data_IF_827825859282
#
_entry.id   IF_827825859282
#
_cell.length_a   1.000
_cell.length_b   1.000
_cell.length_c   1.000
_cell.angle_alpha   90.00
_cell.angle_beta   90.00
_cell.angle_gamma   90.00
#
_symmetry.space_group_name_H-M   'P 1'
#
loop_
_entity.id
_entity.type
_entity.pdbx_description
1 polymer ?
#
# COMPACT_ATOMS: atom_id res chain seq x y z
N UNK A 1 6.59 -7.85 -19.18
CA UNK A 1 6.30 -7.14 -20.22
C UNK A 1 6.30 -5.67 -20.13
N UNK A 2 6.52 -5.12 -21.65
CA UNK A 2 6.84 -3.42 -21.25
C UNK A 2 5.50 -2.76 -21.97
N UNK A 3 4.77 -1.78 -20.85
CA UNK A 3 4.37 -0.61 -22.07
C UNK A 3 4.57 0.65 -21.41
N UNK A 4 4.18 1.23 -22.70
CA UNK A 4 4.55 2.68 -23.23
C UNK A 4 6.22 2.94 -22.75
N UNK A 5 6.70 1.82 -22.33
CA UNK A 5 8.75 2.14 -22.18
C UNK A 5 8.94 1.97 -21.12
N UNK A 6 7.83 1.08 -20.29
CA UNK A 6 7.56 0.87 -18.43
C UNK A 6 7.67 -0.37 -18.08
N UNK A 7 8.13 -0.46 -17.17
CA UNK A 7 8.06 -2.40 -17.03
C UNK A 7 6.54 -2.27 -16.17
N UNK A 8 5.71 -3.17 -16.93
CA UNK A 8 4.36 -3.61 -16.64
C UNK A 8 4.10 -4.99 -16.38
N UNK A 9 3.66 -4.98 -14.92
CA UNK A 9 3.07 -6.34 -14.15
C UNK A 9 1.62 -6.08 -14.12
N UNK A 10 0.74 -6.88 -14.85
CA UNK A 10 -0.68 -6.61 -14.39
C UNK A 10 -0.95 -6.91 -13.04
N UNK A 11 -2.67 -6.10 -12.70
CA UNK A 11 -3.05 -6.65 -10.98
C UNK A 11 -2.94 -7.87 -10.74
N UNK A 12 -2.57 -8.68 -9.72
CA UNK A 12 -2.61 -10.26 -9.66
C UNK A 12 -3.76 -10.58 -9.05
N UNK A 13 -4.69 -9.95 -8.79
CA UNK A 13 -5.72 -10.63 -8.50
C UNK A 13 -6.28 -11.78 -7.09
N UNK A 14 -4.74 -12.12 -6.48
CA UNK A 14 -4.77 -12.41 -5.75
C UNK A 14 -4.97 -12.38 -4.06
N UNK A 15 -5.88 -11.27 -3.52
CA UNK A 15 -6.58 -11.26 -2.23
C UNK A 15 -5.43 -10.64 -1.33
N UNK A 16 -4.36 -9.95 -1.65
CA UNK A 16 -3.23 -9.70 -1.10
C UNK A 16 -3.71 -8.21 -0.72
N UNK A 17 -3.42 -7.34 0.79
CA UNK A 17 -4.21 -6.59 0.92
C UNK A 17 -2.94 -5.55 0.42
N UNK A 18 -3.03 -4.08 0.35
CA UNK A 18 -2.61 -3.26 -0.16
C UNK A 18 -0.94 -3.13 0.22
N UNK A 19 -0.11 -3.41 1.94
CA UNK A 19 0.83 -3.82 1.94
C UNK A 19 1.88 -4.65 1.44
N UNK A 20 1.33 -6.14 1.32
CA UNK A 20 1.78 -6.99 0.71
C UNK A 20 1.59 -6.69 -0.99
N UNK A 21 0.46 -5.97 -1.54
CA UNK A 21 1.09 -5.72 -3.57
C UNK A 21 1.81 -4.81 -3.18
N UNK A 22 1.91 -4.12 -2.34
CA UNK A 22 2.65 -2.28 -2.67
C UNK A 22 4.39 -2.83 -2.81
N UNK A 23 4.53 -3.69 -1.55
CA UNK A 23 6.27 -3.64 -1.33
C UNK A 23 6.17 -4.92 -2.66
N UNK A 24 5.74 -5.70 -3.14
CA UNK A 24 6.02 -6.78 -4.25
C UNK A 24 6.65 -5.46 -5.75
N UNK A 25 5.30 -4.73 -5.75
CA UNK A 25 5.07 -3.52 -7.07
C UNK A 25 6.67 -2.82 -7.16
N UNK A 26 6.96 -2.23 -5.82
CA UNK A 26 8.05 -1.47 -5.56
C UNK A 26 9.30 -2.35 -5.74
N UNK A 27 9.30 -3.24 -5.03
CA UNK A 27 10.57 -4.01 -5.34
C UNK A 27 10.73 -4.84 -6.54
N UNK A 28 9.41 -5.04 -7.20
CA UNK A 28 9.85 -5.14 -8.62
C UNK A 28 9.81 -4.08 -9.49
N UNK A 29 9.89 -2.59 -9.16
CA UNK A 29 9.94 -1.64 -10.01
C UNK A 29 8.82 -1.66 -11.11
N UNK A 30 8.01 -1.69 -10.38
CA UNK A 30 6.32 -2.00 -11.75
C UNK A 30 6.84 -0.37 -12.25
N UNK A 31 6.23 -0.12 -13.26
CA UNK A 31 5.80 1.33 -13.99
C UNK A 31 7.19 1.75 -13.78
N UNK A 32 8.32 1.31 -13.59
CA UNK A 32 9.44 2.50 -14.07
C UNK A 32 10.03 2.38 -15.65
N UNK A 33 10.48 3.26 -15.76
CA UNK A 33 11.09 3.62 -17.43
C UNK A 33 12.24 2.36 -17.24
N UNK A 34 12.70 1.83 -18.51
CA UNK A 34 13.96 1.21 -18.61
C UNK A 34 14.85 2.15 -18.68
N UNK A 35 16.00 1.49 -18.57
CA UNK A 35 17.38 2.40 -18.17
C UNK A 35 17.81 2.51 -19.89
N UNK A 36 19.17 2.74 -19.96
CA UNK A 36 19.45 3.26 -21.40
C UNK A 36 20.25 2.13 -21.74
N UNK A 37 20.42 1.26 -21.15
CA UNK A 37 20.94 0.26 -21.36
C UNK A 37 19.91 -1.08 -21.23
N UNK A 38 18.69 -0.78 -21.56
CA UNK A 38 17.36 -1.75 -21.72
C UNK A 38 17.49 -2.87 -20.59
N UNK A 39 17.98 -2.17 -19.36
CA UNK A 39 17.72 -2.83 -18.16
C UNK A 39 16.40 -2.12 -17.35
N UNK A 40 16.05 -2.76 -16.29
CA UNK A 40 14.89 -2.30 -15.97
C UNK A 40 16.02 -1.42 -14.53
N UNK A 41 15.36 -0.35 -14.25
CA UNK A 41 15.51 1.04 -13.52
C UNK A 41 16.51 0.39 -12.05
N UNK A 42 15.60 -0.56 -11.53
CA UNK A 42 15.57 -1.15 -10.13
C UNK A 42 14.19 -1.05 -9.21
N UNK A 43 14.00 -1.49 -8.14
CA UNK A 43 13.19 -0.80 -7.12
C UNK A 43 12.93 0.38 -7.35
N UNK A 44 11.62 0.78 -6.52
CA UNK A 44 11.06 1.65 -6.28
C UNK A 44 11.73 2.08 -5.12
N UNK A 45 12.63 3.27 -4.58
CA UNK A 45 12.65 3.86 -3.24
C UNK A 45 11.66 5.09 -3.10
N UNK A 46 11.12 5.39 -1.88
CA UNK A 46 10.35 6.40 -1.24
C UNK A 46 10.62 7.74 -2.21
N UNK A 47 12.21 8.43 -2.63
CA UNK A 47 12.32 9.62 -3.18
C UNK A 47 11.96 9.50 -4.67
N UNK A 48 12.48 8.55 -5.18
CA UNK A 48 12.42 7.80 -6.92
C UNK A 48 10.64 8.22 -6.77
N UNK A 49 9.70 7.61 -6.29
CA UNK A 49 8.46 7.46 -6.03
C UNK A 49 7.85 8.76 -5.66
N UNK A 50 8.15 9.52 -4.91
CA UNK A 50 7.57 10.60 -4.77
C UNK A 50 8.16 11.64 -5.75
N UNK A 51 9.15 11.26 -6.34
CA UNK A 51 8.92 12.19 -7.25
C UNK A 51 8.36 11.95 -8.65
N UNK A 52 8.03 10.73 -8.88
CA UNK A 52 7.47 10.09 -10.05
C UNK A 52 6.10 10.79 -10.04
N UNK A 53 5.12 10.83 -8.83
CA UNK A 53 4.42 11.24 -8.44
C UNK A 53 3.83 12.86 -8.71
N UNK A 54 4.91 13.86 -8.38
CA UNK A 54 5.11 14.49 -8.36
C UNK A 54 5.25 15.53 -10.17
N UNK A 55 5.99 14.42 -10.92
CA UNK A 55 5.85 14.79 -12.07
C UNK A 55 4.33 14.08 -12.79
N UNK A 56 3.80 13.52 -12.29
CA UNK A 56 2.06 13.01 -12.95
C UNK A 56 1.48 14.31 -13.03
N UNK A 57 1.32 14.66 -11.73
CA UNK A 57 0.62 15.60 -11.19
C UNK A 57 1.38 17.32 -10.91
N UNK A 58 1.61 17.82 -12.23
CA UNK A 58 2.67 19.04 -11.95
C UNK A 58 1.54 20.35 -11.73
N UNK A 59 0.66 20.04 -12.11
CA UNK A 59 -0.66 21.41 -11.59
C UNK A 59 -1.14 21.34 -9.87
N UNK A 60 -0.93 20.15 -9.46
CA UNK A 60 -1.23 20.34 -7.80
C UNK A 60 0.17 19.96 -6.77
N UNK A 61 -0.34 19.60 -5.81
CA UNK A 61 0.82 19.82 -4.64
C UNK A 61 1.25 18.56 -4.91
N UNK A 62 1.28 17.82 -5.97
CA UNK A 62 2.01 15.90 -5.42
C UNK A 62 1.80 15.50 -4.21
N UNK A 63 2.73 14.54 -3.85
CA UNK A 63 2.85 13.75 -2.45
C UNK A 63 3.77 14.11 -1.99
N UNK A 64 3.62 14.61 -0.78
CA UNK A 64 5.02 14.58 0.19
C UNK A 64 5.85 13.96 0.95
N UNK A 65 7.31 13.62 0.68
CA UNK A 65 8.22 12.37 0.95
C UNK A 65 7.77 11.85 2.27
N UNK A 66 7.45 12.46 2.85
CA UNK A 66 7.25 11.48 4.34
C UNK A 66 5.87 10.82 4.29
N UNK A 67 4.84 11.44 3.55
CA UNK A 67 3.94 10.50 3.26
C UNK A 67 4.32 8.88 2.57
N UNK A 68 5.25 9.59 1.22
CA UNK A 68 5.70 8.28 0.41
C UNK A 68 6.51 7.42 1.51
N UNK A 69 7.49 7.58 2.30
CA UNK A 69 8.19 7.00 3.45
C UNK A 69 7.18 5.83 3.96
N UNK A 70 6.06 6.61 4.44
CA UNK A 70 4.99 5.43 5.56
C UNK A 70 4.65 4.52 4.76
N UNK A 71 4.43 4.72 3.71
CA UNK A 71 3.96 4.00 2.72
C UNK A 71 4.83 2.14 2.78
N UNK A 72 6.34 2.42 2.86
CA UNK A 72 7.18 1.83 2.92
C UNK A 72 7.34 1.25 4.06
N UNK A 73 7.16 2.15 4.57
CA UNK A 73 7.43 0.93 6.39
C UNK A 73 6.14 -0.13 6.37
N UNK A 74 6.18 -0.88 7.17
CA UNK A 74 5.50 -2.21 7.90
C UNK A 74 4.60 -1.39 8.86
N UNK A 75 3.61 -1.36 8.75
CA UNK A 75 2.66 -0.62 9.31
C UNK A 75 1.38 -0.73 9.07
N UNK A 76 0.15 -0.60 9.42
CA UNK A 76 -1.31 -0.81 9.29
C UNK A 76 -1.71 0.57 8.10
N UNK A 77 -1.02 1.35 8.00
CA UNK A 77 -1.70 2.60 7.29
C UNK A 77 -1.60 2.48 6.03
N UNK A 78 -3.30 2.54 5.48
CA UNK A 78 -2.97 2.83 4.13
C UNK A 78 -2.97 3.76 3.57
N UNK A 79 -3.29 4.20 2.19
CA UNK A 79 -3.26 5.43 1.29
C UNK A 79 -5.04 5.65 1.20
N UNK A 80 -5.00 7.32 0.65
CA UNK A 80 -6.12 7.93 0.47
C UNK A 80 -6.14 7.40 -0.95
N UNK A 81 -7.82 7.90 -1.75
CA UNK A 81 -7.95 7.76 -3.06
C UNK A 81 -7.11 8.57 -3.85
N UNK A 82 -6.89 9.36 -3.71
CA UNK A 82 -5.52 10.46 -4.73
C UNK A 82 -4.32 9.42 -4.89
N UNK A 83 -3.88 9.14 -3.38
CA UNK A 83 -2.64 8.28 -3.66
C UNK A 83 -2.87 7.17 -4.57
N UNK A 84 -3.61 6.27 -4.22
CA UNK A 84 -4.46 5.16 -5.19
C UNK A 84 -4.33 5.31 -6.80
N UNK A 85 -4.84 6.68 -7.16
CA UNK A 85 -5.19 7.06 -8.39
C UNK A 85 -3.68 7.64 -9.01
N UNK A 86 -2.48 7.97 -8.22
CA UNK A 86 -1.46 8.52 -8.76
C UNK A 86 -0.51 7.13 -9.13
N UNK A 87 -0.57 6.11 -7.76
CA UNK A 87 -0.43 4.77 -7.90
C UNK A 87 -0.41 4.11 -9.09
N UNK A 88 -1.81 3.80 -9.38
CA UNK A 88 -2.66 3.33 -10.62
C UNK A 88 -1.98 3.54 -12.09
N UNK A 89 -1.50 4.95 -11.84
CA UNK A 89 -1.21 5.61 -13.04
C UNK A 89 0.52 5.02 -13.47
N UNK A 90 1.21 4.82 -12.38
CA UNK A 90 2.75 4.60 -12.79
C UNK A 90 2.30 3.03 -12.68
N UNK A 91 1.32 2.31 -11.59
CA UNK A 91 1.76 0.87 -11.99
C UNK A 91 1.09 0.14 -13.27
N UNK A 92 0.12 1.54 -13.92
CA UNK A 92 -0.48 1.07 -15.05
C UNK A 92 0.62 1.49 -16.16
N UNK A 93 1.57 2.16 -16.10
CA UNK A 93 2.31 2.52 -17.00
C UNK A 93 1.99 3.90 -17.79
N UNK A 94 0.89 4.47 -17.55
CA UNK A 94 0.38 5.53 -18.14
C UNK A 94 -0.92 5.28 -19.39
N UNK A 95 -1.09 3.80 -19.30
CA UNK A 95 -1.97 2.91 -20.25
C UNK A 95 -3.49 3.32 -19.34
N UNK A 96 -4.43 4.03 -20.33
CA UNK A 96 -5.81 4.29 -19.59
C UNK A 96 -6.30 2.88 -19.44
N UNK A 97 -6.38 1.75 -19.95
CA UNK A 97 -6.66 0.70 -19.44
C UNK A 97 -6.07 -0.07 -18.52
N UNK A 98 -5.15 -0.46 -18.39
CA UNK A 98 -4.10 -0.97 -17.29
C UNK A 98 -4.50 -0.08 -15.94
N UNK A 99 -4.42 1.55 -15.54
CA UNK A 99 -4.13 2.17 -15.41
C UNK A 99 -6.08 1.77 -14.34
N UNK A 100 -6.72 1.63 -15.31
CA UNK A 100 -8.36 1.80 -14.11
C UNK A 100 -8.23 0.20 -14.20
N UNK A 101 -7.74 -0.85 -14.19
CA UNK A 101 -7.42 -2.05 -13.57
C UNK A 101 -6.49 -1.95 -12.48
N UNK A 102 -5.21 -1.31 -12.44
CA UNK A 102 -4.62 -0.83 -11.61
C UNK A 102 -5.21 -0.20 -10.16
N UNK A 103 -6.14 0.94 -10.12
CA UNK A 103 -7.15 1.52 -9.44
C UNK A 103 -8.15 0.68 -9.07
N UNK A 104 -8.72 -0.39 -9.66
CA UNK A 104 -9.73 -1.31 -8.61
C UNK A 104 -9.34 -2.29 -7.94
N UNK A 105 -7.43 -2.33 -8.24
CA UNK A 105 -7.13 -3.65 -7.40
C UNK A 105 -6.32 -3.13 -6.33
N UNK A 106 -5.83 -1.46 -6.53
CA UNK A 106 -5.14 -1.10 -5.23
C UNK A 106 -6.66 -0.73 -4.49
N UNK A 107 -7.66 -0.26 -4.93
CA UNK A 107 -8.84 0.10 -3.96
C UNK A 107 -9.66 -1.24 -3.36
N UNK A 108 -9.48 -2.24 -4.06
CA UNK A 108 -9.78 -3.33 -3.13
C UNK A 108 -9.01 -4.14 -1.73
N UNK A 109 -7.45 -4.18 -2.60
CA UNK A 109 -6.71 -3.94 -1.34
C UNK A 109 -6.32 -3.66 -0.16
N UNK A 110 -6.45 -1.94 -0.29
CA UNK A 110 -6.78 -1.00 0.70
C UNK A 110 -8.03 -1.19 1.50
N UNK A 111 -9.41 -1.59 0.85
CA UNK A 111 -10.26 -2.19 1.60
C UNK A 111 -9.97 -3.59 2.82
N UNK A 112 -9.05 -4.70 1.60
CA UNK A 112 -8.66 -5.89 2.94
C UNK A 112 -8.20 -5.17 3.44
N UNK A 113 -6.92 -4.32 3.36
CA UNK A 113 -6.23 -4.05 4.71
C UNK A 113 -7.29 -3.21 5.81
N UNK A 114 -7.78 -2.23 5.65
CA UNK A 114 -8.82 -2.09 6.35
C UNK A 114 -10.20 -3.07 6.90
N UNK A 115 -10.05 -4.02 6.46
CA UNK A 115 -10.77 -5.43 6.97
C UNK A 115 -9.92 -5.70 8.31
N UNK A 116 -8.93 -5.93 7.85
CA UNK A 116 -7.92 -6.81 8.53
C UNK A 116 -7.52 -6.08 9.95
N UNK A 117 -7.39 -4.53 9.46
CA UNK A 117 -7.23 -3.76 10.62
C UNK A 117 -8.15 -3.33 11.64
N UNK A 118 -9.57 -3.52 11.15
CA UNK A 118 -10.95 -3.48 12.42
C UNK A 118 -10.75 -4.77 12.97
N UNK A 119 -10.63 -5.96 12.30
CA UNK A 119 -10.42 -7.43 12.88
C UNK A 119 -9.80 -7.60 13.92
N UNK A 120 -7.95 -6.86 13.96
CA UNK A 120 -7.05 -6.79 15.13
C UNK A 120 -7.64 -6.36 15.79
N UNK A 121 -8.27 -4.75 16.05
CA UNK A 121 -8.49 -3.87 16.97
C UNK A 121 -10.07 -4.79 17.69
N UNK A 122 -10.74 -5.36 16.98
CA UNK A 122 -11.82 -6.21 17.68
C UNK A 122 -11.25 -7.53 19.03
N UNK A 123 -10.31 -8.07 18.55
CA UNK A 123 -9.46 -8.99 18.88
C UNK A 123 -8.23 -8.20 20.05
N UNK A 124 -8.22 -7.61 19.70
CA UNK A 124 -7.10 -6.89 21.10
C UNK A 124 -7.90 -6.41 22.26
N UNK A 125 -9.34 -5.67 21.78
CA UNK A 125 -10.16 -5.27 22.35
C UNK A 125 -10.87 -6.86 23.35
N UNK A 126 -10.97 -7.86 22.85
CA UNK A 126 -11.98 -8.66 23.25
C UNK A 126 -10.70 -9.43 24.18
N UNK A 127 -9.45 -9.66 24.22
CA UNK A 127 -8.14 -10.00 25.13
C UNK A 127 -8.20 -8.95 25.86
N UNK A 128 -8.51 -7.71 26.09
CA UNK A 128 -8.83 -6.84 27.31
C UNK A 128 -9.62 -6.96 27.83
N UNK A 129 -11.05 -7.68 27.80
CA UNK A 129 -12.06 -7.81 28.23
C UNK A 129 -12.12 -9.67 28.81
N UNK A 130 -11.05 -10.06 28.71
CA UNK A 130 -11.21 -11.86 29.16
C UNK A 130 -9.82 -11.40 30.30
N UNK A 131 -9.54 -10.56 30.85
CA UNK A 131 -9.05 -10.71 31.74
C UNK A 131 -10.15 -11.00 32.87
N UNK A 132 -10.58 -12.20 33.85
CA UNK A 132 -11.81 -11.77 34.70
C UNK A 132 -10.97 -11.81 36.13
N UNK A 133 -11.90 -10.67 36.94
CA UNK A 133 -12.03 -10.54 37.84
C UNK A 133 -11.80 -11.21 39.27
N UNK A 134 -10.75 -12.11 38.86
CA UNK A 134 -10.62 -13.39 40.00
C UNK A 134 -9.73 -12.97 40.87
N UNK A 135 -9.86 -11.87 41.96
CA UNK A 135 -8.79 -12.12 43.30
C UNK A 135 -9.89 -10.89 43.69
N UNK A 136 -10.45 -11.60 44.86
CA UNK A 136 -10.17 -10.82 46.27
C UNK A 136 -11.93 -11.05 46.89
N UNK A 137 -12.05 -12.50 47.22
CA UNK A 137 -13.28 -12.98 48.40
C UNK A 137 -12.02 -13.93 49.57
N UNK A 138 -11.32 -13.45 49.72
CA UNK A 138 -10.77 -14.21 50.63
C UNK A 138 -10.84 -13.91 52.05
N UNK A 139 -11.88 -14.23 53.02
CA UNK A 139 -12.23 -14.35 54.31
C UNK A 139 -11.13 -13.59 55.13
N UNK A 140 -11.25 -13.68 56.46
CA UNK A 140 -10.93 -13.39 57.66
C UNK A 140 -12.11 -11.72 58.44
N UNK A 141 -12.57 -12.17 59.47
CA UNK A 141 -12.41 -12.76 61.05
C UNK A 141 -13.13 -12.40 61.71
N UNK A 142 -13.12 -13.23 62.83
CA UNK A 142 -14.50 -13.70 64.33
C UNK A 142 -15.52 -13.17 64.74
#
# INVERSE_FOLDING_TARGET
>A
MFRNGKLFLPPPRDGSDFKELFKRLAAAGAGRPLGKDGFPAGPWTPELLAEAISRIDSNRVGVDLRTVQLWFQENEKGIGTANIRWLARIFGCDDPVATSEWQMELSAAQSRLSAKRREWKRAAGSVAQEIPDTALTATFDD
#
